data_IF_104887344100
#
_entry.id   IF_104887344100
#
_cell.length_a   1.000
_cell.length_b   1.000
_cell.length_c   1.000
_cell.angle_alpha   90.00
_cell.angle_beta   90.00
_cell.angle_gamma   90.00
#
_symmetry.space_group_name_H-M   'P 1'
#
loop_
_entity.id
_entity.type
_entity.pdbx_description
1 polymer ?
#
# COMPACT_ATOMS: atom_id res chain seq x y z
N UNK A 1 -2.55 -19.94 1.73
CA UNK A 1 -1.83 -20.17 3.23
C UNK A 1 -0.64 -21.48 3.15
N UNK A 2 -0.49 -22.04 2.19
CA UNK A 2 1.07 -22.87 1.68
C UNK A 2 2.01 -22.09 0.99
N UNK A 3 1.33 -20.96 0.23
CA UNK A 3 2.24 -19.66 -0.73
C UNK A 3 3.05 -19.06 0.48
N UNK A 4 2.37 -18.26 1.37
CA UNK A 4 2.97 -17.42 2.38
C UNK A 4 3.65 -18.39 3.28
N UNK A 5 3.67 -19.64 3.74
CA UNK A 5 5.24 -20.24 4.29
C UNK A 5 6.32 -20.47 3.63
N UNK A 6 6.35 -21.06 2.17
CA UNK A 6 7.12 -20.98 0.98
C UNK A 6 7.94 -20.43 0.88
N UNK A 7 7.45 -19.03 0.90
CA UNK A 7 7.90 -17.79 0.16
C UNK A 7 8.48 -17.07 1.11
N UNK A 8 9.05 -17.61 2.72
CA UNK A 8 9.12 -16.30 3.85
C UNK A 8 10.05 -17.79 4.68
N UNK A 9 11.31 -17.99 4.49
CA UNK A 9 11.34 -18.93 5.18
C UNK A 9 12.65 -18.20 6.04
N UNK A 10 12.68 -17.18 6.21
CA UNK A 10 13.34 -16.15 7.08
C UNK A 10 12.59 -15.63 8.13
N UNK A 11 11.49 -15.52 8.01
CA UNK A 11 9.97 -14.78 8.88
C UNK A 11 9.61 -16.48 9.73
N UNK A 12 10.46 -17.53 9.70
CA UNK A 12 9.83 -18.59 10.31
C UNK A 12 11.47 -18.99 11.20
N UNK A 13 12.53 -18.45 11.19
CA UNK A 13 13.81 -18.82 11.51
C UNK A 13 14.11 -17.65 13.28
N UNK A 14 14.60 -18.43 13.52
CA UNK A 14 15.17 -17.86 15.44
C UNK A 14 14.96 -16.75 15.76
N UNK A 15 14.15 -16.35 16.68
CA UNK A 15 14.27 -14.92 17.00
C UNK A 15 14.83 -14.40 17.97
N UNK A 16 15.73 -12.97 17.20
CA UNK A 16 16.33 -12.41 17.96
C UNK A 16 16.32 -10.55 17.79
N UNK A 17 15.56 -10.31 18.90
CA UNK A 17 14.99 -8.83 18.54
C UNK A 17 14.73 -8.05 20.09
N UNK A 18 15.24 -7.37 20.69
CA UNK A 18 15.40 -6.63 21.95
C UNK A 18 14.48 -6.32 22.69
N UNK A 19 14.38 -5.87 23.40
CA UNK A 19 13.41 -5.14 24.77
C UNK A 19 12.21 -4.19 24.28
N UNK A 20 12.68 -3.50 22.89
CA UNK A 20 11.66 -2.37 22.93
C UNK A 20 10.09 -3.68 21.94
N UNK A 21 10.47 -4.45 21.66
CA UNK A 21 9.50 -5.24 21.14
C UNK A 21 8.52 -6.10 22.61
N UNK A 22 9.35 -6.73 23.65
CA UNK A 22 8.95 -6.68 25.08
C UNK A 22 7.83 -6.12 25.39
N UNK A 23 8.28 -5.24 25.45
CA UNK A 23 7.03 -3.88 25.72
C UNK A 23 5.35 -3.75 25.06
N UNK A 24 5.51 -3.67 24.07
CA UNK A 24 4.56 -3.85 22.79
C UNK A 24 4.15 -5.04 23.14
N UNK A 25 4.36 -6.25 22.78
CA UNK A 25 3.30 -7.63 23.02
C UNK A 25 3.18 -7.73 24.22
N UNK A 26 3.77 -7.12 25.60
CA UNK A 26 2.85 -6.76 26.55
C UNK A 26 1.48 -6.36 26.53
N UNK A 27 1.01 -5.79 25.54
CA UNK A 27 0.35 -4.42 25.88
C UNK A 27 -0.64 -5.34 24.94
N UNK A 28 -0.34 -5.92 23.95
CA UNK A 28 -1.27 -6.76 22.51
C UNK A 28 -1.76 -7.87 23.74
N UNK A 29 -0.73 -8.50 23.99
CA UNK A 29 -1.43 -9.74 24.99
C UNK A 29 -2.39 -9.48 26.19
N UNK A 30 -2.15 -8.65 27.14
CA UNK A 30 -2.89 -7.99 27.81
C UNK A 30 -4.57 -7.38 27.11
N UNK A 31 -4.23 -6.65 26.28
CA UNK A 31 -5.40 -6.78 24.97
C UNK A 31 -6.30 -7.73 24.78
N UNK A 32 -5.84 -9.01 24.43
CA UNK A 32 -6.26 -10.46 23.90
C UNK A 32 -7.06 -11.39 25.44
N UNK A 33 -6.35 -11.04 26.61
CA UNK A 33 -7.00 -11.35 27.42
C UNK A 33 -8.16 -10.70 27.87
N UNK A 34 -8.63 -9.42 28.11
CA UNK A 34 -9.59 -8.69 28.07
C UNK A 34 -10.84 -8.96 27.03
N UNK A 35 -10.28 -9.60 26.17
CA UNK A 35 -11.97 -9.87 25.42
C UNK A 35 -11.35 -11.02 24.43
N UNK A 36 -11.96 -12.15 24.65
CA UNK A 36 -12.64 -13.31 24.35
C UNK A 36 -12.48 -13.55 22.90
N UNK A 37 -10.95 -13.27 21.80
CA UNK A 37 -10.84 -13.35 20.61
C UNK A 37 -10.23 -14.34 20.11
N UNK A 38 -11.05 -15.18 19.47
CA UNK A 38 -10.85 -16.49 18.74
C UNK A 38 -9.28 -16.11 17.73
N UNK A 39 -9.20 -14.98 16.93
CA UNK A 39 -8.07 -14.77 16.29
C UNK A 39 -7.23 -13.38 16.79
N UNK A 40 -6.28 -13.59 16.57
CA UNK A 40 -4.99 -11.98 16.86
C UNK A 40 -5.67 -11.09 15.79
N UNK A 41 -6.28 -11.38 14.74
CA UNK A 41 -6.91 -10.35 13.76
C UNK A 41 -8.12 -9.36 13.98
N UNK A 42 -8.87 -10.34 14.91
CA UNK A 42 -10.05 -9.49 15.81
C UNK A 42 -9.85 -8.46 15.97
N UNK A 43 -8.74 -8.09 16.22
CA UNK A 43 -8.46 -6.50 16.51
C UNK A 43 -8.88 -5.48 15.59
N UNK A 44 -8.47 -5.92 14.34
CA UNK A 44 -8.64 -4.67 13.36
C UNK A 44 -10.40 -4.31 12.31
N UNK A 45 -10.89 -3.43 12.87
CA UNK A 45 -11.48 -2.69 12.26
C UNK A 45 -11.82 -3.00 10.79
N UNK A 46 -12.99 -3.60 10.60
CA UNK A 46 -13.49 -4.06 8.93
C UNK A 46 -13.73 -3.16 7.89
N UNK A 47 -14.41 -1.74 8.57
CA UNK A 47 -14.42 -0.71 8.36
C UNK A 47 -13.38 -0.04 8.11
N UNK A 48 -12.36 -0.27 8.24
CA UNK A 48 -10.90 0.78 7.66
C UNK A 48 -10.68 0.97 6.56
N UNK A 49 -10.46 2.06 6.09
CA UNK A 49 -10.06 1.81 4.82
C UNK A 49 -9.22 0.61 4.14
N UNK A 50 -8.68 0.35 3.17
CA UNK A 50 -8.63 -1.07 2.54
C UNK A 50 -6.27 -1.02 3.15
N UNK A 51 -5.99 0.11 2.35
CA UNK A 51 -4.65 -0.03 2.69
C UNK A 51 -3.94 0.17 4.17
N UNK A 52 -5.18 1.32 5.08
CA UNK A 52 -4.81 1.30 6.26
C UNK A 52 -4.88 0.03 7.19
N UNK A 53 -6.28 -0.69 6.69
CA UNK A 53 -6.52 -2.05 7.34
C UNK A 53 -5.03 -3.20 7.25
N UNK A 54 -4.51 -3.14 5.79
CA UNK A 54 -3.25 -4.06 5.22
C UNK A 54 -2.32 -3.86 6.14
N UNK A 55 -1.64 -2.10 6.28
CA UNK A 55 -0.66 -2.26 7.05
C UNK A 55 -1.22 -2.45 8.81
N UNK A 56 -2.18 -2.34 9.29
CA UNK A 56 -2.48 -2.56 10.61
C UNK A 56 -2.31 -4.38 10.92
N UNK A 57 -3.00 -5.36 9.66
CA UNK A 57 -3.01 -6.79 9.46
C UNK A 57 -1.17 -6.94 9.77
N UNK A 58 -0.32 -6.21 9.14
CA UNK A 58 1.07 -6.68 8.60
C UNK A 58 1.85 -6.28 10.25
N UNK A 59 1.28 -4.86 10.91
CA UNK A 59 1.69 -4.46 12.02
C UNK A 59 1.39 -5.59 13.07
N UNK A 60 0.32 -6.21 13.11
CA UNK A 60 0.07 -7.23 14.35
C UNK A 60 0.69 -8.55 14.11
N UNK A 61 0.93 -9.18 12.66
CA UNK A 61 1.45 -10.17 12.28
C UNK A 61 3.50 -9.77 12.84
N UNK A 62 3.41 -8.77 12.70
CA UNK A 62 4.89 -8.52 13.18
C UNK A 62 5.31 -8.65 14.35
N UNK A 63 3.89 -8.09 15.50
CA UNK A 63 4.32 -8.06 16.68
C UNK A 63 4.07 -9.65 17.25
N UNK A 64 4.01 -10.77 16.52
CA UNK A 64 3.91 -11.87 16.85
C UNK A 64 5.46 -12.36 16.40
N UNK A 65 6.25 -11.78 15.77
CA UNK A 65 7.24 -12.12 15.20
C UNK A 65 7.55 -12.64 13.48
N UNK A 66 5.96 -12.28 12.56
CA UNK A 66 6.12 -12.71 11.35
C UNK A 66 6.30 -11.62 11.02
N UNK A 67 7.55 -11.44 10.79
CA UNK A 67 8.26 -10.17 9.77
C UNK A 67 9.69 -9.99 9.60
N UNK A 68 9.92 -9.32 8.32
CA UNK A 68 11.62 -9.37 8.03
C UNK A 68 12.26 -8.35 9.22
N UNK A 69 13.70 -8.88 9.04
CA UNK A 69 14.17 -7.65 9.83
C UNK A 69 14.95 -6.65 9.11
N UNK A 70 14.85 -6.37 7.63
CA UNK A 70 15.59 -5.78 7.05
C UNK A 70 14.68 -5.31 5.49
N UNK A 71 14.90 -4.39 5.56
CA UNK A 71 13.68 -3.95 3.93
C UNK A 71 13.97 -4.43 3.10
N UNK A 72 15.17 -4.76 2.50
CA UNK A 72 15.74 -5.50 1.07
C UNK A 72 14.62 -6.54 0.60
N UNK A 73 14.97 -7.86 1.59
CA UNK A 73 13.63 -8.36 0.93
C UNK A 73 12.19 -8.18 0.84
N UNK A 74 12.15 -6.99 1.77
CA UNK A 74 10.56 -6.60 0.96
C UNK A 74 10.33 -5.78 -0.61
N UNK A 75 11.36 -5.23 -0.50
CA UNK A 75 12.09 -4.86 -2.14
C UNK A 75 12.07 -6.13 -3.05
N UNK A 76 12.48 -6.85 -2.64
CA UNK A 76 12.34 -8.26 -3.54
C UNK A 76 11.25 -8.88 -3.79
N UNK A 77 10.10 -9.16 -2.86
CA UNK A 77 9.12 -8.64 -2.40
C UNK A 77 8.05 -8.29 -3.67
N UNK A 78 8.31 -6.98 -3.71
CA UNK A 78 7.44 -6.10 -4.65
C UNK A 78 7.95 -6.42 -5.93
N UNK A 79 8.89 -6.51 -6.05
CA UNK A 79 9.62 -6.82 -7.32
C UNK A 79 8.92 -8.49 -8.12
N UNK A 80 8.76 -9.10 -7.10
CA UNK A 80 8.31 -10.99 -7.13
C UNK A 80 6.67 -10.30 -7.48
N UNK A 81 6.35 -9.68 -7.12
CA UNK A 81 4.40 -9.57 -7.13
C UNK A 81 3.98 -9.20 -8.71
N UNK A 82 4.84 -7.52 -9.04
CA UNK A 82 5.25 -7.06 -10.41
C UNK A 82 4.89 -8.07 -11.52
N UNK A 83 6.19 -8.92 -10.88
CA UNK A 83 6.50 -9.93 -12.03
C UNK A 83 5.25 -11.18 -12.37
N UNK A 84 4.83 -11.91 -11.11
CA UNK A 84 3.09 -12.55 -11.06
C UNK A 84 2.47 -11.16 -12.03
N UNK A 85 2.22 -9.93 -11.74
CA UNK A 85 1.18 -9.55 -12.36
C UNK A 85 1.10 -9.56 -13.60
N UNK A 86 2.44 -9.15 -14.00
CA UNK A 86 2.51 -9.37 -15.53
C UNK A 86 2.25 -10.58 -16.17
N UNK A 87 2.95 -11.64 -15.50
CA UNK A 87 2.45 -13.01 -16.12
C UNK A 87 0.78 -13.24 -15.99
N UNK A 88 0.48 -12.84 -14.88
CA UNK A 88 -1.24 -12.97 -15.21
C UNK A 88 -1.55 -12.42 -16.28
N UNK A 89 -1.51 -11.61 -16.48
CA UNK A 89 -1.60 -10.14 -17.51
C UNK A 89 -1.32 -11.19 -19.36
N UNK A 90 -0.18 -11.37 -19.02
CA UNK A 90 0.30 -11.80 -20.35
C UNK A 90 -0.32 -13.39 -21.12
N UNK A 91 -1.06 -14.44 -19.75
CA UNK A 91 -1.67 -15.11 -19.71
C UNK A 91 -3.13 -15.40 -20.09
N UNK A 92 -3.86 -13.74 -20.18
CA UNK A 92 -4.98 -13.52 -20.54
C UNK A 92 -5.82 -14.31 -19.25
N UNK A 93 -4.91 -14.44 -18.11
CA UNK A 93 -5.84 -14.87 -16.25
C UNK A 93 -6.19 -13.92 -15.89
N UNK A 94 -7.54 -13.44 -15.90
CA UNK A 94 -8.30 -12.51 -15.44
C UNK A 94 -8.39 -12.82 -13.76
N UNK A 95 -9.09 -14.18 -13.38
CA UNK A 95 -9.03 -14.42 -12.05
C UNK A 95 -7.37 -14.12 -11.24
N UNK A 96 -6.32 -14.83 -11.92
CA UNK A 96 -4.86 -14.28 -11.35
C UNK A 96 -4.91 -12.89 -11.32
N UNK A 97 -5.19 -12.49 -12.17
CA UNK A 97 -5.01 -10.67 -12.40
C UNK A 97 -5.24 -10.01 -10.94
N UNK A 98 -6.56 -10.30 -10.43
CA UNK A 98 -6.77 -9.46 -9.37
C UNK A 98 -6.54 -10.07 -8.25
N UNK A 99 -5.90 -11.29 -7.76
CA UNK A 99 -5.11 -11.89 -7.10
C UNK A 99 -3.78 -11.15 -6.86
N UNK A 100 -2.85 -11.39 -7.96
CA UNK A 100 -1.88 -10.61 -8.24
C UNK A 100 -1.52 -9.03 -7.81
N UNK A 101 -2.60 -8.38 -8.21
CA UNK A 101 -2.94 -6.89 -8.08
C UNK A 101 -3.04 -6.81 -6.34
N UNK A 102 -3.97 -7.67 -6.01
CA UNK A 102 -4.05 -7.35 -4.43
C UNK A 102 -2.75 -7.74 -4.05
N UNK A 103 -2.15 -8.80 -4.16
CA UNK A 103 -0.57 -8.93 -3.83
C UNK A 103 0.18 -7.97 -3.60
N UNK A 104 0.58 -7.42 -5.14
CA UNK A 104 1.08 -6.25 -5.13
C UNK A 104 1.14 -5.09 -4.45
N UNK A 105 -0.03 -4.83 -4.42
CA UNK A 105 -1.11 -3.50 -3.29
C UNK A 105 -0.40 -3.79 -2.18
N UNK A 106 -0.89 -5.22 -1.19
CA UNK A 106 -0.61 -5.63 -0.12
C UNK A 106 0.79 -5.50 0.38
N UNK A 107 2.09 -5.51 -0.70
CA UNK A 107 3.58 -5.53 -0.84
C UNK A 107 3.90 -4.11 -0.87
N UNK A 108 3.44 -3.39 -1.90
CA UNK A 108 3.61 -1.94 -1.48
C UNK A 108 3.38 -1.06 0.13
N UNK A 109 2.38 -1.88 0.47
CA UNK A 109 1.82 -1.13 1.87
C UNK A 109 2.49 -1.58 3.26
N UNK A 110 3.49 -3.04 2.74
CA UNK A 110 4.09 -3.41 3.59
C UNK A 110 5.65 -2.70 3.18
N UNK A 111 6.35 -2.50 2.17
CA UNK A 111 6.91 -1.49 2.60
C UNK A 111 7.07 -0.05 2.68
N UNK A 112 5.85 0.14 2.70
CA UNK A 112 5.51 1.45 3.01
C UNK A 112 5.86 1.93 4.49
N UNK A 113 5.60 0.48 5.24
CA UNK A 113 5.36 0.62 6.97
C UNK A 113 6.97 -0.08 7.19
N UNK A 114 7.61 -0.56 6.18
CA UNK A 114 8.93 -0.68 6.67
C UNK A 114 10.15 1.02 6.36
N UNK A 115 9.67 1.59 5.69
CA UNK A 115 10.01 3.11 5.40
C UNK A 115 9.55 3.89 6.32
N UNK A 116 8.57 3.80 6.86
CA UNK A 116 8.14 4.33 7.89
C UNK A 116 6.61 5.47 6.92
N UNK A 117 6.44 5.41 6.19
CA UNK A 117 5.14 5.78 5.13
C UNK A 117 4.19 5.45 5.37
N UNK A 118 3.09 6.27 5.53
CA UNK A 118 1.83 5.70 5.35
C UNK A 118 1.52 5.45 4.07
N UNK A 119 0.78 4.27 3.41
CA UNK A 119 0.96 4.24 2.02
C UNK A 119 -0.54 4.45 1.50
N UNK A 120 -1.60 4.44 2.99
CA UNK A 120 -2.80 5.57 2.62
C UNK A 120 -2.49 6.82 2.44
N UNK A 121 -1.76 7.74 3.24
CA UNK A 121 -1.76 8.85 3.19
C UNK A 121 -0.97 9.33 2.06
N UNK A 122 -0.02 8.57 1.52
CA UNK A 122 0.71 8.98 0.28
C UNK A 122 0.03 8.63 -0.81
N UNK A 123 -1.12 7.72 -0.91
CA UNK A 123 -2.29 7.79 -1.96
C UNK A 123 -2.84 8.93 -1.78
N UNK A 124 -3.39 9.29 -0.73
CA UNK A 124 -4.43 10.45 -0.77
C UNK A 124 -3.93 11.80 -1.09
N UNK A 125 -2.52 12.33 -1.29
CA UNK A 125 -1.83 13.47 -0.94
C UNK A 125 -1.64 13.54 -2.74
N UNK A 126 -1.39 11.72 -3.28
CA UNK A 126 -1.43 11.86 -5.14
C UNK A 126 -2.79 11.80 -6.25
N UNK A 127 -3.76 11.37 -4.91
CA UNK A 127 -5.13 12.20 -5.66
C UNK A 127 -5.49 13.51 -5.38
N UNK A 128 -4.95 14.05 -4.19
CA UNK A 128 -5.49 15.30 -4.33
C UNK A 128 -4.22 16.50 -5.41
N UNK A 129 -3.43 15.77 -5.70
CA UNK A 129 -2.47 16.52 -6.53
C UNK A 129 -3.37 16.23 -7.70
N UNK A 130 -3.73 14.93 -8.56
CA UNK A 130 -4.19 14.84 -9.76
C UNK A 130 -5.20 15.65 -9.67
N UNK A 131 -6.08 15.75 -8.62
CA UNK A 131 -7.47 16.66 -9.18
C UNK A 131 -7.37 17.85 -8.83
N UNK A 132 -5.77 18.50 -8.11
CA UNK A 132 -5.88 19.99 -8.26
C UNK A 132 -5.46 20.19 -9.68
N UNK A 133 -4.51 19.46 -10.48
CA UNK A 133 -4.06 19.73 -11.69
C UNK A 133 -5.10 19.51 -12.84
N UNK A 134 -5.81 18.59 -12.76
CA UNK A 134 -7.01 18.41 -13.49
C UNK A 134 -7.99 19.27 -13.94
N UNK A 135 -8.45 20.43 -12.30
CA UNK A 135 -9.31 21.02 -12.19
C UNK A 135 -8.46 22.26 -12.86
N UNK A 136 -7.48 22.62 -13.27
CA UNK A 136 -7.05 23.55 -13.38
C UNK A 136 -6.14 23.20 -15.16
N UNK A 137 -6.31 22.31 -15.93
CA UNK A 137 -6.91 21.50 -16.69
C UNK A 137 -7.85 22.59 -17.43
N UNK A 138 -9.04 21.95 -16.41
CA UNK A 138 -10.26 22.50 -17.02
C UNK A 138 -10.45 23.12 -17.00
N UNK A 139 -10.01 24.08 -15.64
CA UNK A 139 -10.00 26.10 -15.70
C UNK A 139 -9.71 26.91 -17.24
N UNK A 140 -8.31 25.93 -17.33
CA UNK A 140 -7.87 26.59 -18.66
C UNK A 140 -8.13 26.41 -20.03
N UNK A 141 -8.44 25.04 -20.09
CA UNK A 141 -9.34 25.06 -21.39
C UNK A 141 -10.62 25.77 -21.08
N UNK A 142 -11.60 25.66 -20.30
CA UNK A 142 -12.81 26.86 -20.45
C UNK A 142 -12.12 28.07 -20.70
N UNK A 143 -10.72 28.67 -20.39
CA UNK A 143 -10.64 29.71 -20.67
C UNK A 143 -10.59 30.38 -22.20
N UNK A 144 -9.86 29.18 -22.71
CA UNK A 144 -9.55 28.89 -24.31
C UNK A 144 -10.96 29.13 -25.00
N UNK A 145 -12.09 28.18 -24.37
CA UNK A 145 -13.39 28.24 -25.23
C UNK A 145 -13.47 26.80 -25.70
N UNK A 146 -12.57 26.02 -24.80
CA UNK A 146 -12.73 24.46 -24.88
C UNK A 146 -13.20 24.00 -23.90
N UNK A 147 -13.45 22.20 -24.22
CA UNK A 147 -13.64 21.85 -22.81
C UNK A 147 -12.62 20.14 -23.43
N UNK A 148 -12.34 19.40 -22.20
CA UNK A 148 -11.49 18.32 -22.22
C UNK A 148 -11.51 17.24 -23.09
N UNK A 149 -12.69 16.95 -23.61
CA UNK A 149 -13.31 16.17 -24.93
C UNK A 149 -12.99 16.53 -26.24
N UNK A 150 -12.44 18.54 -26.52
CA UNK A 150 -12.32 19.27 -27.47
C UNK A 150 -10.86 19.48 -27.76
N UNK A 151 -9.99 18.73 -26.42
CA UNK A 151 -8.85 19.24 -26.24
C UNK A 151 -7.86 18.02 -26.74
N UNK A 152 -6.35 18.03 -27.55
CA UNK A 152 -5.41 17.13 -27.49
C UNK A 152 -4.99 16.35 -25.78
N UNK A 153 -4.19 15.35 -26.24
CA UNK A 153 -3.38 14.96 -25.15
C UNK A 153 -2.27 15.44 -24.98
N UNK A 154 -1.56 15.99 -26.13
CA UNK A 154 -0.49 17.28 -26.11
C UNK A 154 -0.77 18.83 -25.29
N UNK A 155 -2.38 19.05 -25.90
CA UNK A 155 -2.49 20.00 -25.11
C UNK A 155 -2.74 20.26 -23.67
N UNK A 156 -3.38 19.18 -23.52
CA UNK A 156 -3.48 18.39 -21.67
C UNK A 156 -2.65 18.83 -20.57
N UNK A 157 -1.48 17.87 -21.47
CA UNK A 157 -0.36 17.61 -20.43
C UNK A 157 0.34 18.63 -21.09
N UNK A 158 0.39 19.88 -21.86
CA UNK A 158 1.55 21.41 -21.89
C UNK A 158 0.97 21.78 -20.87
N UNK A 159 -0.86 22.08 -20.62
CA UNK A 159 -1.61 22.80 -18.95
C UNK A 159 -1.21 21.86 -17.70
N UNK A 160 -1.10 20.29 -17.80
CA UNK A 160 -0.61 19.72 -16.68
C UNK A 160 0.47 19.89 -16.10
N UNK A 161 1.78 20.35 -17.40
CA UNK A 161 3.56 20.77 -16.86
C UNK A 161 3.42 21.87 -16.19
N UNK A 162 2.60 23.09 -16.74
CA UNK A 162 2.81 24.10 -15.73
C UNK A 162 2.53 24.39 -14.26
N UNK A 163 1.21 23.14 -14.14
CA UNK A 163 0.66 22.86 -12.55
C UNK A 163 1.61 21.68 -11.75
N UNK A 164 2.70 21.26 -12.71
CA UNK A 164 3.89 19.76 -11.83
C UNK A 164 4.21 20.64 -10.96
N UNK A 165 4.12 22.37 -10.73
CA UNK A 165 5.61 22.86 -10.24
C UNK A 165 4.99 23.52 -9.11
N UNK A 166 3.74 24.33 -9.43
CA UNK A 166 2.83 25.05 -8.26
C UNK A 166 2.94 24.30 -6.80
N UNK A 167 3.20 25.75 -5.84
CA UNK A 167 2.64 24.90 -4.89
C UNK A 167 1.78 24.10 -3.99
N UNK A 168 2.14 22.62 -3.60
CA UNK A 168 0.73 21.81 -3.07
C UNK A 168 -0.08 22.36 -2.45
N UNK A 169 -1.66 22.35 -2.71
CA UNK A 169 -2.30 22.78 -1.51
C UNK A 169 -2.07 21.74 0.18
N UNK A 170 -1.79 22.81 0.72
CA UNK A 170 -1.70 21.36 2.36
C UNK A 170 -3.02 21.06 2.67
#
# INVERSE_FOLDING_TARGET
TRKLIDRHPHVFGEVHAEAAFHVKQNWEAAKQQEKERGSRMDGVPRHLPALTRARRIQEKAAYVGFDWNEVEPVWNKVQEELEELRNAHQADDLDSLEEELGDLLFSLVNLGRFLGVSAEEALRRTIAKFEYRFRNIEKELQERGKTPEDATLEEMDEIWNRYRGGEEPA
#
